data_IF_218353789200
#
_entry.id   IF_218353789200
#
_cell.length_a   1.000
_cell.length_b   1.000
_cell.length_c   1.000
_cell.angle_alpha   90.00
_cell.angle_beta   90.00
_cell.angle_gamma   90.00
#
_symmetry.space_group_name_H-M   'P 1'
#
loop_
_entity.id
_entity.type
_entity.pdbx_description
1 polymer ?
#
# COMPACT_ATOMS: atom_id res chain seq x y z
N UNK A 1 -19.71 -0.10 71.69
CA UNK A 1 -19.37 0.45 70.29
C UNK A 1 -17.85 1.68 70.36
N UNK A 2 -17.03 0.99 69.85
CA UNK A 2 -15.75 2.16 69.74
C UNK A 2 -15.77 2.16 68.02
N UNK A 3 -16.08 3.37 67.65
CA UNK A 3 -15.31 4.06 66.64
C UNK A 3 -14.27 4.46 66.48
N UNK A 4 -13.28 3.46 66.28
CA UNK A 4 -11.71 3.98 65.36
C UNK A 4 -12.24 5.12 64.28
N UNK A 5 -12.46 6.42 64.56
CA UNK A 5 -11.71 7.24 64.09
C UNK A 5 -10.71 6.89 63.31
N UNK A 6 -10.64 6.36 62.00
CA UNK A 6 -9.19 5.95 61.21
C UNK A 6 -9.36 7.81 60.66
N UNK A 7 -7.55 8.18 61.36
CA UNK A 7 -7.14 9.16 60.82
C UNK A 7 -7.35 9.94 59.31
N UNK A 8 -8.10 10.85 58.53
CA UNK A 8 -7.41 10.87 57.16
C UNK A 8 -6.12 10.83 56.60
N UNK A 9 -5.32 10.94 57.76
CA UNK A 9 -3.68 10.54 57.13
C UNK A 9 -3.47 9.05 56.08
N UNK A 10 -3.84 8.29 57.19
CA UNK A 10 -3.78 7.01 57.53
C UNK A 10 -4.86 6.68 55.98
N UNK A 11 -5.82 6.98 56.09
CA UNK A 11 -6.32 6.61 54.72
C UNK A 11 -5.77 6.87 53.36
N UNK A 12 -4.90 7.60 53.59
CA UNK A 12 -4.38 8.46 51.95
C UNK A 12 -2.92 7.57 52.14
N UNK A 13 -2.45 6.83 53.08
CA UNK A 13 -1.16 6.54 53.20
C UNK A 13 -1.49 5.26 52.74
N UNK A 14 -2.45 4.30 53.14
CA UNK A 14 -3.24 3.22 52.99
C UNK A 14 -3.69 3.04 50.92
N UNK A 15 -4.54 3.84 50.89
CA UNK A 15 -4.79 4.24 49.37
C UNK A 15 -3.27 4.59 48.74
N UNK A 16 -2.53 5.20 48.91
CA UNK A 16 -0.90 5.46 47.95
C UNK A 16 -0.60 4.30 47.85
N UNK A 17 -0.22 3.23 48.93
CA UNK A 17 0.28 2.31 48.98
C UNK A 17 -0.43 1.32 48.16
N UNK A 18 -2.07 1.16 48.17
CA UNK A 18 -2.73 -0.08 47.65
C UNK A 18 -2.44 0.34 46.38
N UNK A 19 -2.68 1.98 45.90
CA UNK A 19 -2.62 2.21 44.44
C UNK A 19 -0.66 1.61 43.87
N UNK A 20 -0.04 1.76 45.02
CA UNK A 20 1.60 1.95 44.25
C UNK A 20 1.69 0.19 44.30
N UNK A 21 1.19 -0.57 44.78
CA UNK A 21 0.79 -2.12 45.07
C UNK A 21 0.25 -2.32 43.38
N UNK A 22 -0.70 -2.05 42.84
CA UNK A 22 -1.55 -1.93 41.81
C UNK A 22 -0.45 -2.17 40.59
N UNK A 23 -0.06 -0.63 40.72
CA UNK A 23 0.83 -0.31 39.39
C UNK A 23 1.93 -1.12 39.43
N UNK A 24 2.74 -1.65 40.40
CA UNK A 24 3.98 -2.63 40.61
C UNK A 24 3.66 -3.68 39.81
N UNK A 25 1.97 -4.32 40.19
CA UNK A 25 1.61 -5.52 39.84
C UNK A 25 1.28 -5.53 38.20
N UNK A 26 0.95 -4.54 38.21
CA UNK A 26 0.45 -4.53 36.31
C UNK A 26 1.66 -4.28 35.66
N UNK A 27 2.78 -3.73 36.21
CA UNK A 27 3.84 -3.14 35.76
C UNK A 27 4.83 -4.90 35.15
N UNK A 28 4.98 -5.45 36.52
CA UNK A 28 5.27 -6.87 36.66
C UNK A 28 4.46 -7.69 35.49
N UNK A 29 3.43 -7.54 35.54
CA UNK A 29 2.21 -8.08 34.53
C UNK A 29 2.95 -7.82 33.26
N UNK A 30 2.76 -6.86 32.91
CA UNK A 30 3.57 -6.32 31.18
C UNK A 30 4.43 -6.59 31.06
N UNK A 31 5.61 -6.57 32.23
CA UNK A 31 6.61 -6.62 31.75
C UNK A 31 6.92 -8.56 30.94
N UNK A 32 6.10 -9.99 32.44
CA UNK A 32 5.74 -11.12 31.87
C UNK A 32 5.49 -11.22 31.08
N UNK A 33 4.24 -10.52 30.31
CA UNK A 33 3.56 -11.10 29.39
C UNK A 33 4.86 -10.39 28.05
N UNK A 34 5.24 -9.30 28.22
CA UNK A 34 6.27 -9.30 26.58
C UNK A 34 7.13 -9.68 26.64
N UNK A 35 7.97 -10.52 27.93
CA UNK A 35 9.29 -11.12 27.76
C UNK A 35 8.60 -12.99 27.27
N UNK A 36 7.84 -13.09 27.50
CA UNK A 36 7.02 -14.60 27.03
C UNK A 36 6.79 -14.09 25.77
N UNK A 37 6.90 -13.18 24.75
CA UNK A 37 6.05 -13.03 23.53
C UNK A 37 7.73 -13.26 22.79
N UNK A 38 8.72 -12.21 23.12
CA UNK A 38 10.47 -12.21 23.34
C UNK A 38 10.75 -13.82 23.53
N UNK A 39 10.31 -14.39 23.97
CA UNK A 39 10.48 -16.13 24.39
C UNK A 39 10.40 -16.81 22.90
N UNK A 40 9.49 -15.94 21.92
CA UNK A 40 9.01 -16.82 20.82
C UNK A 40 10.16 -17.67 19.79
N UNK A 41 11.13 -17.19 19.61
CA UNK A 41 12.18 -17.52 18.62
C UNK A 41 12.83 -18.71 19.57
N UNK A 42 13.37 -17.90 20.87
CA UNK A 42 14.39 -18.77 21.44
C UNK A 42 13.65 -19.87 22.09
N UNK A 43 11.95 -20.50 22.21
CA UNK A 43 11.54 -21.89 22.54
C UNK A 43 11.75 -22.48 21.19
N UNK A 44 11.64 -21.81 19.86
CA UNK A 44 11.44 -23.14 18.61
C UNK A 44 12.95 -22.99 17.73
N UNK A 45 14.19 -22.63 19.26
CA UNK A 45 15.52 -22.83 18.35
C UNK A 45 15.68 -21.98 17.22
N UNK A 46 14.89 -20.91 16.67
CA UNK A 46 15.51 -20.63 15.80
C UNK A 46 16.67 -18.94 15.81
N UNK A 47 17.37 -18.93 15.50
CA UNK A 47 18.43 -17.74 15.51
C UNK A 47 17.44 -16.30 15.37
N UNK A 48 18.09 -15.98 16.49
CA UNK A 48 17.16 -14.42 16.36
C UNK A 48 18.11 -13.11 17.25
N UNK A 49 17.34 -12.33 16.40
CA UNK A 49 18.57 -10.80 17.23
C UNK A 49 17.55 -10.58 18.38
N UNK A 50 18.54 -10.39 19.16
CA UNK A 50 17.99 -9.88 20.65
C UNK A 50 16.82 -8.67 20.49
N UNK A 51 15.62 -8.89 20.79
CA UNK A 51 14.86 -7.78 20.57
C UNK A 51 14.91 -6.53 21.99
N UNK A 52 14.72 -5.46 21.67
CA UNK A 52 14.70 -3.98 22.88
C UNK A 52 13.05 -3.89 22.66
N UNK A 53 13.04 -3.91 24.62
CA UNK A 53 11.85 -3.21 24.95
C UNK A 53 11.68 -2.07 24.34
N UNK A 54 10.30 -1.55 24.17
CA UNK A 54 9.35 -2.31 23.96
C UNK A 54 8.97 -2.40 22.41
N UNK A 55 9.75 -2.06 21.24
CA UNK A 55 9.90 -1.71 19.79
C UNK A 55 10.43 -3.30 19.16
N UNK A 56 10.93 -4.31 20.10
CA UNK A 56 11.76 -5.02 19.11
C UNK A 56 12.85 -4.87 18.59
N UNK A 57 13.32 -5.26 17.73
CA UNK A 57 14.03 -4.98 16.82
C UNK A 57 14.07 -4.10 15.72
N UNK A 58 12.96 -3.08 15.46
CA UNK A 58 12.87 -1.49 14.66
C UNK A 58 12.78 -0.86 15.61
N UNK A 59 13.63 -0.24 16.91
CA UNK A 59 13.40 0.86 17.36
C UNK A 59 13.68 1.89 16.83
N UNK A 60 14.75 1.99 16.09
CA UNK A 60 15.04 3.68 15.41
C UNK A 60 14.13 3.51 14.07
N UNK A 61 13.15 2.62 13.68
CA UNK A 61 12.82 2.74 12.60
C UNK A 61 11.67 4.10 12.67
N UNK A 62 11.61 4.48 11.42
CA UNK A 62 11.06 6.32 11.42
C UNK A 62 11.34 7.03 12.57
N UNK A 63 12.45 7.26 13.22
CA UNK A 63 13.00 8.07 14.07
C UNK A 63 13.99 8.82 13.53
N UNK A 64 15.13 8.00 13.28
CA UNK A 64 16.73 7.96 13.42
C UNK A 64 17.28 7.42 11.70
N UNK A 65 16.46 6.20 11.36
CA UNK A 65 16.42 5.38 10.17
C UNK A 65 15.48 4.75 9.69
N UNK A 66 15.69 5.46 8.44
CA UNK A 66 13.90 4.47 7.24
C UNK A 66 14.12 2.92 7.03
N UNK A 67 12.88 2.75 7.11
CA UNK A 67 12.36 0.99 7.60
C UNK A 67 13.53 0.47 6.66
N UNK A 68 13.47 1.40 5.21
CA UNK A 68 14.28 0.08 4.08
C UNK A 68 16.16 -0.05 4.83
N UNK A 69 16.52 0.16 4.97
CA UNK A 69 18.06 0.61 5.65
C UNK A 69 18.31 -0.60 6.52
N UNK A 70 17.08 -0.34 8.23
CA UNK A 70 17.38 -1.47 8.77
C UNK A 70 17.14 -2.45 7.99
N UNK A 71 15.95 -3.08 7.68
CA UNK A 71 15.81 -4.29 6.99
C UNK A 71 16.95 -5.01 6.08
N UNK A 72 17.60 -3.87 5.28
CA UNK A 72 18.78 -4.35 4.96
C UNK A 72 19.96 -4.41 5.39
N UNK A 73 20.45 -3.58 6.50
CA UNK A 73 21.36 -4.01 7.55
C UNK A 73 21.31 -5.81 7.71
N UNK A 74 19.95 -5.88 8.45
CA UNK A 74 19.41 -7.04 9.21
C UNK A 74 19.82 -8.16 7.73
N UNK A 75 19.44 -8.04 6.83
CA UNK A 75 19.23 -8.94 5.46
C UNK A 75 21.37 -9.32 5.50
N UNK A 76 21.85 -8.02 5.20
CA UNK A 76 23.55 -8.09 5.36
C UNK A 76 23.90 -9.12 6.06
N UNK A 77 23.29 -8.49 7.58
CA UNK A 77 24.18 -9.33 8.72
C UNK A 77 24.21 -10.61 8.85
N UNK A 78 23.20 -10.94 8.59
CA UNK A 78 22.37 -12.64 8.51
C UNK A 78 22.81 -13.42 6.94
N UNK A 79 22.61 -12.45 5.55
CA UNK A 79 22.89 -13.38 4.04
C UNK A 79 23.86 -14.33 4.07
N UNK A 80 25.25 -13.00 4.33
CA UNK A 80 26.76 -13.95 4.42
C UNK A 80 26.87 -14.79 5.22
N UNK A 81 26.45 -15.77 6.60
CA UNK A 81 26.50 -15.98 7.79
C UNK A 81 26.59 -17.50 6.66
N UNK A 82 28.46 -17.92 6.28
CA UNK A 82 28.03 -19.19 6.28
C UNK A 82 27.94 -20.64 7.10
N UNK A 83 27.25 -21.63 5.98
CA UNK A 83 26.06 -22.44 6.63
C UNK A 83 24.71 -22.08 7.76
N UNK A 84 24.70 -20.71 7.88
CA UNK A 84 23.29 -20.25 7.87
C UNK A 84 22.23 -20.60 7.86
N UNK A 85 21.06 -20.92 8.76
CA UNK A 85 19.83 -21.17 7.95
C UNK A 85 18.94 -20.84 7.04
N UNK A 86 19.51 -19.84 6.50
CA UNK A 86 18.67 -19.12 5.25
C UNK A 86 17.63 -17.81 5.51
N UNK A 87 17.33 -17.52 7.02
CA UNK A 87 16.74 -16.85 7.95
C UNK A 87 17.09 -16.81 9.03
N UNK A 88 16.59 -15.55 9.86
CA UNK A 88 16.44 -14.92 11.02
C UNK A 88 14.98 -14.59 11.82
N UNK A 89 15.01 -15.27 12.86
CA UNK A 89 14.07 -14.37 13.47
C UNK A 89 14.32 -13.26 14.59
N UNK A 90 13.42 -12.27 13.92
CA UNK A 90 13.18 -11.14 14.18
C UNK A 90 11.76 -10.43 15.05
N UNK A 91 11.40 -9.03 15.71
CA UNK A 91 10.36 -8.39 16.05
C UNK A 91 9.91 -7.29 15.56
N UNK A 92 8.70 -6.93 15.53
CA UNK A 92 8.10 -5.70 15.05
C UNK A 92 6.92 -5.65 16.09
N UNK A 93 7.26 -4.51 17.16
CA UNK A 93 6.66 -4.47 18.47
C UNK A 93 6.93 -5.76 19.42
N UNK A 94 5.77 -6.03 19.23
CA UNK A 94 5.94 -7.84 20.18
C UNK A 94 5.66 -8.86 19.10
N UNK A 95 5.04 -8.24 18.14
CA UNK A 95 4.95 -9.74 16.77
C UNK A 95 6.50 -10.27 16.28
N UNK A 96 6.06 -11.77 15.91
CA UNK A 96 7.48 -12.07 15.69
C UNK A 96 7.74 -12.36 14.05
N UNK A 97 8.82 -11.83 13.26
CA UNK A 97 8.96 -11.61 12.20
C UNK A 97 9.98 -12.83 11.43
N UNK A 98 9.81 -13.84 11.02
CA UNK A 98 11.05 -14.32 10.28
C UNK A 98 11.50 -13.65 8.99
N UNK A 99 12.66 -13.22 8.89
CA UNK A 99 13.51 -12.72 7.82
C UNK A 99 14.22 -13.43 7.05
N UNK A 100 13.77 -13.78 5.94
CA UNK A 100 14.24 -15.13 5.14
C UNK A 100 15.55 -14.62 4.28
N UNK A 101 16.17 -15.25 4.05
CA UNK A 101 17.92 -15.01 3.39
C UNK A 101 17.67 -15.72 1.90
N UNK A 102 17.42 -16.86 2.37
CA UNK A 102 17.69 -17.57 1.06
C UNK A 102 16.54 -17.70 0.10
N UNK A 103 16.92 -17.77 -1.27
CA UNK A 103 16.40 -18.03 -2.50
C UNK A 103 15.16 -19.11 -2.40
N UNK A 104 15.83 -20.25 -2.26
CA UNK A 104 14.97 -21.48 -1.97
C UNK A 104 13.45 -21.28 -0.81
N UNK A 105 14.09 -20.61 0.10
CA UNK A 105 13.30 -20.41 1.41
C UNK A 105 12.24 -19.57 0.69
N UNK A 106 12.78 -18.76 0.09
CA UNK A 106 11.79 -17.81 -0.42
C UNK A 106 10.58 -18.15 -1.00
N UNK A 107 11.51 -18.81 -2.59
CA UNK A 107 10.13 -19.35 -3.28
C UNK A 107 9.02 -20.51 -3.08
N UNK A 108 9.43 -21.29 -1.84
CA UNK A 108 8.75 -21.98 -1.10
C UNK A 108 7.68 -21.47 -0.19
N UNK A 109 8.17 -20.29 0.23
CA UNK A 109 6.56 -19.12 0.74
C UNK A 109 6.22 -18.77 0.15
N UNK A 110 6.32 -18.30 -1.08
CA UNK A 110 5.79 -17.41 -1.63
C UNK A 110 4.94 -17.81 -3.39
N UNK A 111 5.62 -19.12 -3.44
CA UNK A 111 4.83 -19.83 -4.66
C UNK A 111 4.56 -21.54 -3.79
N UNK A 112 5.45 -22.31 -3.81
CA UNK A 112 5.30 -23.79 -3.80
C UNK A 112 4.66 -23.96 -2.53
N UNK A 113 4.68 -23.29 -1.30
CA UNK A 113 3.77 -23.69 -0.26
C UNK A 113 2.88 -22.25 0.58
N UNK A 114 2.88 -21.75 -1.00
CA UNK A 114 1.70 -20.31 -0.68
C UNK A 114 0.57 -20.42 0.09
N UNK A 115 -0.86 -21.82 -0.04
CA UNK A 115 -1.28 -22.17 0.38
C UNK A 115 -1.27 -21.94 2.09
N UNK A 116 -0.16 -22.01 2.72
CA UNK A 116 -0.11 -21.66 4.41
C UNK A 116 -0.10 -20.09 4.57
N UNK A 117 0.69 -19.49 3.65
CA UNK A 117 0.73 -17.95 3.56
C UNK A 117 -0.27 -17.26 2.83
N UNK A 118 -1.34 -16.73 3.04
CA UNK A 118 -2.09 -16.58 1.73
C UNK A 118 -2.16 -14.75 2.54
N UNK A 119 -2.22 -14.71 3.84
CA UNK A 119 -1.64 -13.29 4.41
C UNK A 119 -1.07 -12.86 3.97
N UNK A 120 -1.00 -11.12 4.33
CA UNK A 120 -0.07 -10.40 4.58
C UNK A 120 0.27 -9.25 5.61
N UNK A 121 -0.88 -9.51 6.48
CA UNK A 121 -1.47 -9.13 7.83
C UNK A 121 -1.27 -7.56 7.95
N UNK A 122 -1.99 -6.63 6.97
CA UNK A 122 -2.21 -5.57 6.99
C UNK A 122 -3.25 -5.19 7.90
N UNK A 123 -3.19 -4.21 9.02
CA UNK A 123 -4.16 -3.84 9.59
C UNK A 123 -5.51 -3.30 8.54
N UNK A 124 -6.38 -3.91 9.03
CA UNK A 124 -7.80 -3.29 8.50
C UNK A 124 -9.33 -2.91 9.41
N UNK A 125 -10.07 -2.38 9.32
CA UNK A 125 -11.35 -2.02 9.92
C UNK A 125 -12.61 -1.52 9.12
N UNK A 126 -13.01 -3.13 8.29
CA UNK A 126 -13.86 -2.87 7.63
C UNK A 126 -15.38 -1.92 8.02
N UNK A 127 -15.40 -2.11 9.40
CA UNK A 127 -16.88 -1.58 10.39
C UNK A 127 -16.48 0.14 10.29
N UNK A 128 -15.78 0.57 10.65
CA UNK A 128 -15.55 1.97 11.03
C UNK A 128 -14.19 2.67 10.11
N UNK A 129 -13.94 2.33 8.97
CA UNK A 129 -12.71 2.37 8.17
C UNK A 129 -13.15 1.67 6.93
N UNK A 130 -14.36 1.47 6.50
CA UNK A 130 -14.49 0.71 5.56
C UNK A 130 -13.38 0.36 4.06
N UNK A 131 -12.97 1.62 3.45
CA UNK A 131 -11.75 1.54 2.36
C UNK A 131 -10.54 0.64 2.70
N UNK A 132 -10.47 0.76 4.24
CA UNK A 132 -9.35 0.01 4.53
C UNK A 132 -9.00 -1.99 4.69
N UNK A 133 -10.42 -2.36 4.05
CA UNK A 133 -10.95 -3.00 3.58
C UNK A 133 -10.73 -3.69 2.30
N UNK A 134 -9.62 -3.19 1.54
CA UNK A 134 -9.49 -3.61 0.14
C UNK A 134 -8.48 -4.72 0.12
N UNK A 135 -8.02 -5.47 -1.27
CA UNK A 135 -7.71 -6.64 -2.10
C UNK A 135 -6.25 -6.93 -1.07
N UNK A 136 -5.75 -5.65 -1.04
CA UNK A 136 -4.14 -6.17 -0.16
C UNK A 136 -4.35 -6.39 1.07
N UNK A 137 -5.46 -5.65 1.92
CA UNK A 137 -5.37 -6.14 3.08
C UNK A 137 -6.25 -7.31 3.95
N UNK A 138 -7.47 -7.49 2.99
CA UNK A 138 -8.23 -8.76 3.23
C UNK A 138 -7.43 -9.69 3.49
N UNK A 139 -7.77 -10.63 4.09
CA UNK A 139 -7.46 -11.87 4.50
C UNK A 139 -8.20 -13.40 4.39
N UNK A 140 -7.99 -14.33 4.24
CA UNK A 140 -8.44 -15.65 4.06
C UNK A 140 -8.86 -16.16 2.69
N UNK A 141 -10.49 -16.67 2.78
CA UNK A 141 -11.08 -17.10 1.54
C UNK A 141 -11.41 -15.98 1.02
N UNK A 142 -11.80 -14.71 2.17
CA UNK A 142 -12.47 -13.36 1.23
C UNK A 142 -11.43 -12.89 0.56
N UNK A 143 -10.11 -12.66 0.73
CA UNK A 143 -8.69 -11.85 -0.72
C UNK A 143 -9.17 -13.06 -1.50
N UNK A 144 -8.94 -15.03 -1.35
CA UNK A 144 -8.72 -15.32 -2.56
C UNK A 144 -10.13 -14.86 -3.77
N UNK A 145 -11.39 -14.87 -2.77
CA UNK A 145 -12.35 -14.79 -3.58
C UNK A 145 -12.13 -13.12 -4.11
N UNK A 146 -11.81 -12.04 -3.94
CA UNK A 146 -12.10 -10.92 -4.38
C UNK A 146 -10.87 -11.14 -5.42
N UNK A 147 -9.41 -11.60 -5.04
CA UNK A 147 -8.62 -11.63 -6.07
C UNK A 147 -8.95 -12.24 -7.22
N UNK A 148 -10.12 -13.38 -7.62
CA UNK A 148 -10.36 -14.28 -8.55
C UNK A 148 -11.43 -12.97 -9.47
N UNK A 149 -12.15 -12.33 -8.39
CA UNK A 149 -13.32 -11.31 -9.31
C UNK A 149 -12.45 -10.06 -10.06
N UNK A 150 -11.61 -9.90 -9.12
CA UNK A 150 -10.23 -8.41 -9.97
C UNK A 150 -9.37 -8.96 -10.84
N UNK A 151 -8.86 -9.93 -10.64
CA UNK A 151 -7.94 -10.30 -11.78
C UNK A 151 -7.86 -10.17 -13.51
N UNK A 152 -9.49 -10.88 -13.70
CA UNK A 152 -9.78 -10.14 -14.53
C UNK A 152 -9.69 -8.69 -15.97
N UNK A 153 -9.55 -8.02 -14.59
CA UNK A 153 -9.32 -6.33 -14.81
C UNK A 153 -7.71 -6.50 -15.79
N UNK A 154 -6.73 -6.69 -15.58
CA UNK A 154 -5.56 -6.77 -15.66
C UNK A 154 -4.94 -7.73 -16.82
N UNK A 155 -5.89 -8.33 -17.63
CA UNK A 155 -5.45 -9.12 -18.45
C UNK A 155 -5.15 -8.18 -19.84
N UNK A 156 -3.93 -8.90 -20.82
CA UNK A 156 -3.66 -8.23 -21.52
C UNK A 156 -4.24 -7.24 -22.80
N UNK A 157 -5.56 -8.23 -22.87
CA UNK A 157 -6.83 -7.37 -23.56
C UNK A 157 -7.25 -6.30 -23.15
N UNK A 158 -7.75 -6.44 -21.72
CA UNK A 158 -8.35 -5.18 -21.15
C UNK A 158 -7.16 -4.29 -21.23
N UNK A 159 -6.01 -4.43 -20.80
CA UNK A 159 -5.02 -3.26 -20.62
C UNK A 159 -4.73 -2.57 -22.37
N UNK A 160 -4.77 -3.58 -23.25
CA UNK A 160 -5.17 -2.99 -24.55
C UNK A 160 -6.17 -2.21 -24.69
N UNK A 161 -7.13 -2.17 -24.12
CA UNK A 161 -8.43 -1.67 -24.41
C UNK A 161 -8.38 -0.38 -23.13
N UNK A 162 -7.57 -0.32 -22.33
CA UNK A 162 -7.13 0.47 -21.54
C UNK A 162 -6.44 1.82 -22.18
N UNK A 163 -5.43 1.48 -23.41
CA UNK A 163 -4.44 2.09 -24.02
C UNK A 163 -4.24 3.06 -24.32
N UNK A 164 -5.69 3.77 -24.97
CA UNK A 164 -5.76 4.89 -25.27
C UNK A 164 -6.05 6.08 -24.38
N UNK A 165 -6.46 5.62 -23.07
CA UNK A 165 -7.31 6.59 -21.59
C UNK A 165 -5.40 6.87 -21.45
N UNK A 166 -4.63 5.96 -21.68
CA UNK A 166 -3.19 6.56 -20.78
C UNK A 166 -2.61 7.30 -22.59
N UNK A 167 -2.97 7.06 -23.14
CA UNK A 167 -1.96 7.61 -24.46
C UNK A 167 -2.50 8.97 -24.41
N UNK A 168 -3.89 9.31 -24.33
CA UNK A 168 -4.20 10.66 -24.29
C UNK A 168 -4.01 12.41 -22.81
N UNK A 169 -3.85 11.09 -22.18
CA UNK A 169 -2.72 11.53 -20.99
C UNK A 169 -1.70 11.67 -21.01
N UNK A 170 -0.91 11.06 -21.63
CA UNK A 170 0.45 11.29 -22.15
C UNK A 170 0.53 12.55 -23.10
N UNK A 171 -0.26 12.91 -24.04
CA UNK A 171 -0.29 13.49 -25.14
C UNK A 171 -0.50 14.90 -24.24
N UNK A 172 -1.84 15.27 -23.40
CA UNK A 172 -2.30 16.52 -22.37
C UNK A 172 -0.12 16.79 -21.67
N UNK A 173 0.38 15.47 -21.57
CA UNK A 173 1.47 15.76 -20.65
C UNK A 173 2.09 16.56 -21.54
N UNK A 174 2.48 15.44 -22.71
CA UNK A 174 3.75 16.35 -23.89
C UNK A 174 3.03 18.14 -24.00
N UNK A 175 1.61 18.39 -24.36
CA UNK A 175 1.52 19.49 -24.71
C UNK A 175 1.85 20.44 -23.31
N UNK A 176 1.40 20.05 -22.40
CA UNK A 176 1.63 20.84 -21.14
C UNK A 176 3.38 21.43 -20.87
N UNK A 177 4.32 20.21 -21.14
CA UNK A 177 5.73 20.58 -21.18
C UNK A 177 5.88 21.48 -22.11
N UNK A 178 5.53 21.32 -23.65
CA UNK A 178 5.98 22.38 -24.20
C UNK A 178 5.76 23.99 -24.12
N UNK A 179 4.36 23.91 -23.52
CA UNK A 179 3.76 25.36 -23.20
C UNK A 179 4.42 25.93 -21.95
N UNK A 180 5.04 25.17 -21.18
CA UNK A 180 5.44 25.66 -19.53
C UNK A 180 6.41 25.83 -19.49
N UNK A 181 7.67 24.97 -20.62
CA UNK A 181 8.94 24.85 -20.14
C UNK A 181 9.58 24.95 -22.08
N UNK A 182 10.58 25.62 -21.29
CA UNK A 182 11.78 26.00 -22.38
C UNK A 182 13.35 25.03 -22.29
N UNK A 183 13.97 25.38 -23.53
CA UNK A 183 15.14 24.51 -23.07
C UNK A 183 16.03 25.21 -22.28
N UNK A 184 16.15 24.43 -20.75
CA UNK A 184 17.46 25.31 -19.83
C UNK A 184 16.68 25.25 -18.70
N UNK A 185 15.31 25.14 -18.84
CA UNK A 185 14.43 25.49 -17.35
C UNK A 185 14.47 24.11 -16.44
N UNK A 186 15.09 24.32 -14.88
CA UNK A 186 14.78 23.21 -14.27
C UNK A 186 14.00 22.90 -13.70
N UNK A 187 13.75 21.19 -13.81
CA UNK A 187 11.79 20.89 -13.68
C UNK A 187 12.29 19.98 -12.28
N UNK A 188 11.00 19.80 -11.42
CA UNK A 188 10.74 18.99 -10.34
C UNK A 188 10.10 17.93 -10.77
N UNK A 189 10.93 16.86 -11.22
CA UNK A 189 10.62 15.80 -12.24
C UNK A 189 9.67 14.96 -11.25
N UNK A 190 9.65 15.22 -10.20
CA UNK A 190 8.56 13.64 -8.82
C UNK A 190 7.28 14.46 -8.94
N UNK A 191 7.10 15.40 -8.83
CA UNK A 191 6.30 16.46 -9.24
C UNK A 191 5.44 16.38 -10.68
N UNK A 192 5.95 16.65 -11.47
CA UNK A 192 5.72 16.12 -12.71
C UNK A 192 5.19 14.78 -12.91
N UNK A 193 5.99 13.78 -12.87
CA UNK A 193 5.76 12.14 -12.88
C UNK A 193 4.36 11.89 -11.79
N UNK A 194 3.95 12.14 -10.60
CA UNK A 194 3.13 12.07 -9.51
C UNK A 194 1.72 12.93 -10.39
N UNK A 195 1.73 14.05 -10.80
CA UNK A 195 0.25 14.26 -11.53
C UNK A 195 0.17 13.66 -13.34
N UNK A 196 1.24 13.41 -13.47
CA UNK A 196 0.90 12.46 -14.58
C UNK A 196 -0.07 11.35 -14.20
N UNK A 197 1.06 10.49 -13.22
CA UNK A 197 -0.14 9.25 -12.40
C UNK A 197 -1.07 9.11 -12.03
N UNK A 198 -1.57 10.62 -11.39
CA UNK A 198 -2.55 11.10 -10.89
C UNK A 198 -4.11 10.88 -11.61
N UNK A 199 -3.19 11.97 -13.15
CA UNK A 199 -4.65 11.49 -14.22
C UNK A 199 -4.42 10.37 -14.77
N UNK A 200 -3.63 9.34 -14.59
CA UNK A 200 -3.92 8.40 -15.32
C UNK A 200 -4.53 7.04 -14.58
N UNK A 201 -3.96 7.54 -13.26
CA UNK A 201 -5.27 6.22 -12.62
C UNK A 201 -6.11 7.12 -11.81
N UNK A 202 -6.85 8.34 -12.16
CA UNK A 202 -8.13 8.62 -12.04
C UNK A 202 -8.69 8.84 -13.14
N UNK A 203 -8.20 8.26 -13.85
CA UNK A 203 -9.08 8.27 -15.32
C UNK A 203 -9.40 6.99 -15.24
N UNK A 204 -8.09 5.62 -14.89
CA UNK A 204 -8.68 4.36 -15.60
C UNK A 204 -9.27 3.92 -13.96
N UNK A 205 -9.13 4.47 -13.08
CA UNK A 205 -10.27 3.81 -11.52
C UNK A 205 -10.82 4.44 -11.38
N UNK A 206 -11.14 5.84 -11.74
CA UNK A 206 -12.41 6.54 -11.44
C UNK A 206 -13.18 6.99 -12.38
N UNK A 207 -12.45 6.53 -13.76
CA UNK A 207 -13.41 7.77 -15.00
C UNK A 207 -13.42 9.24 -14.81
N UNK A 208 -12.51 9.63 -13.97
CA UNK A 208 -12.37 10.91 -13.36
C UNK A 208 -11.19 11.52 -14.60
N UNK A 209 -11.49 12.80 -15.10
CA UNK A 209 -10.81 13.57 -15.36
C UNK A 209 -10.08 14.74 -14.43
N UNK A 210 -8.89 14.38 -13.88
CA UNK A 210 -8.39 15.23 -12.80
C UNK A 210 -7.57 16.35 -13.49
N UNK A 211 -7.31 16.64 -14.72
CA UNK A 211 -6.09 17.64 -15.10
C UNK A 211 -5.30 18.25 -14.18
N UNK A 212 -4.71 17.56 -13.43
CA UNK A 212 -3.88 17.20 -12.07
C UNK A 212 -2.00 18.46 -13.15
N UNK A 213 -2.24 18.64 -14.39
CA UNK A 213 -1.42 18.99 -14.96
C UNK A 213 -1.29 20.65 -14.59
N UNK A 214 -2.95 21.17 -14.67
CA UNK A 214 -3.29 22.44 -15.13
C UNK A 214 -3.82 22.68 -13.81
N UNK A 215 -3.93 22.41 -12.90
CA UNK A 215 -4.28 22.43 -11.64
C UNK A 215 -3.84 21.60 -10.60
N UNK A 216 -2.76 21.63 -10.04
CA UNK A 216 -1.42 21.33 -9.20
C UNK A 216 -2.10 20.79 -7.85
N UNK A 217 -3.20 21.65 -7.02
CA UNK A 217 -4.03 21.42 -6.10
C UNK A 217 -5.23 20.83 -6.30
N UNK A 218 -5.84 20.56 -7.76
CA UNK A 218 -6.95 19.64 -7.15
C UNK A 218 -7.49 18.69 -6.60
N UNK A 219 -8.76 18.76 -5.55
CA UNK A 219 -9.11 18.34 -4.61
C UNK A 219 -8.23 16.68 -4.69
N UNK A 220 -8.74 15.89 -5.86
CA UNK A 220 -8.47 14.65 -5.93
C UNK A 220 -6.93 13.92 -5.40
N UNK A 221 -6.09 15.30 -6.23
CA UNK A 221 -4.53 15.01 -5.76
C UNK A 221 -4.08 15.65 -4.13
N UNK A 222 -4.70 16.17 -3.78
CA UNK A 222 -4.79 16.84 -2.46
C UNK A 222 -5.15 16.03 -1.68
N UNK A 223 -6.42 15.61 -1.54
CA UNK A 223 -6.66 14.11 -0.53
C UNK A 223 -6.14 13.41 -1.29
N UNK A 224 -5.76 12.81 -2.16
CA UNK A 224 -4.93 11.64 -2.26
C UNK A 224 -3.30 11.48 -2.20
N UNK A 225 -2.66 12.66 -1.66
CA UNK A 225 -1.57 12.54 -1.26
C UNK A 225 -1.41 12.35 0.41
N UNK A 226 -2.45 13.19 0.87
CA UNK A 226 -2.72 13.21 2.33
C UNK A 226 -2.74 11.91 2.83
N UNK A 227 -2.93 11.08 2.46
CA UNK A 227 -2.34 9.28 2.59
C UNK A 227 -1.20 8.90 2.90
N UNK A 228 -0.27 9.88 2.11
CA UNK A 228 1.03 9.41 2.55
C UNK A 228 2.18 10.35 2.93
N UNK A 229 1.81 11.33 2.97
CA UNK A 229 2.35 12.43 3.51
C UNK A 229 2.31 12.87 5.10
N UNK A 230 0.82 12.79 5.64
CA UNK A 230 0.34 12.89 7.01
C UNK A 230 -0.10 11.82 7.49
N UNK A 231 0.88 11.22 8.71
CA UNK A 231 0.48 9.96 8.97
C UNK A 231 -0.60 10.68 10.37
N UNK A 232 -1.58 9.80 10.06
CA UNK A 232 -2.61 9.98 10.99
C UNK A 232 -2.78 9.43 12.47
N UNK A 233 -2.24 8.63 12.45
CA UNK A 233 -1.67 8.21 14.18
C UNK A 233 -0.58 8.12 14.53
N UNK A 234 -0.56 8.34 15.64
CA UNK A 234 0.34 8.29 16.50
C UNK A 234 0.53 7.15 16.80
N UNK A 235 2.55 7.13 17.18
CA UNK A 235 3.20 5.57 17.35
C UNK A 235 2.52 4.64 18.34
N UNK A 236 1.61 4.76 19.41
CA UNK A 236 0.87 4.43 20.30
C UNK A 236 -0.13 3.37 19.44
N UNK A 237 -0.58 4.29 18.30
CA UNK A 237 -2.30 3.73 18.23
C UNK A 237 -1.59 3.46 16.93
N UNK A 238 -0.77 3.13 16.42
CA UNK A 238 0.05 2.46 15.28
C UNK A 238 0.45 0.63 15.71
N UNK A 239 1.02 0.89 17.18
CA UNK A 239 1.57 0.07 17.82
C UNK A 239 0.51 -1.17 18.66
N UNK A 240 -0.70 -0.41 18.64
CA UNK A 240 -2.04 -1.34 19.06
C UNK A 240 -2.66 -1.63 17.83
N UNK A 241 -2.84 -1.57 16.79
CA UNK A 241 -3.50 -1.74 15.34
C UNK A 241 -2.63 -2.79 15.05
N UNK A 242 -0.90 -2.64 15.05
CA UNK A 242 -0.09 -3.93 14.69
C UNK A 242 -0.20 -5.35 15.78
N UNK A 243 -0.40 -5.07 16.78
CA UNK A 243 0.04 -6.12 17.88
C UNK A 243 -1.06 -6.26 18.06
N UNK A 244 -2.65 -5.80 18.64
CA UNK A 244 -3.91 -6.15 18.95
C UNK A 244 -4.94 -5.80 18.04
N UNK A 245 -4.84 -6.48 17.29
CA UNK A 245 -6.03 -5.92 15.99
C UNK A 245 -6.79 -5.98 16.62
N UNK A 246 -7.62 -7.17 17.18
CA UNK A 246 -8.77 -7.31 18.40
C UNK A 246 -8.69 -6.59 18.51
N UNK A 247 -8.17 -5.60 20.02
CA UNK A 247 -8.59 -4.85 20.87
C UNK A 247 -8.95 -3.53 19.52
N UNK A 248 -8.16 -2.98 18.98
CA UNK A 248 -8.23 -1.88 17.81
C UNK A 248 -9.34 -1.59 17.20
N UNK A 249 -10.07 -2.60 16.37
CA UNK A 249 -11.31 -2.95 16.24
C UNK A 249 -12.22 -2.68 17.10
N UNK A 250 -11.83 -3.05 18.11
CA UNK A 250 -12.79 -2.90 19.74
C UNK A 250 -13.14 -1.41 19.81
N UNK A 251 -11.83 -0.75 19.64
CA UNK A 251 -11.56 0.57 19.99
C UNK A 251 -12.15 1.80 18.61
N UNK A 252 -12.41 0.90 17.70
CA UNK A 252 -13.06 2.15 16.36
C UNK A 252 -11.79 2.64 15.80
N UNK A 253 -10.30 2.29 16.03
CA UNK A 253 -9.06 2.72 15.22
C UNK A 253 -9.81 2.53 13.67
N UNK A 254 -9.11 3.70 13.08
CA UNK A 254 -9.08 3.98 11.84
C UNK A 254 -7.84 4.34 11.06
N UNK A 255 -7.60 3.41 10.20
CA UNK A 255 -6.38 3.73 9.51
C UNK A 255 -6.19 5.00 8.56
N UNK A 256 -7.46 5.28 7.35
CA UNK A 256 -7.42 6.43 6.98
C UNK A 256 -8.30 7.69 7.99
N UNK A 257 -7.57 8.70 6.73
CA UNK A 257 -8.22 10.15 7.43
C UNK A 257 -9.77 10.38 6.97
N UNK A 258 -10.49 10.86 7.84
CA UNK A 258 -11.51 10.45 7.72
C UNK A 258 -12.37 11.28 6.38
N UNK A 259 -11.52 12.48 6.29
CA UNK A 259 -11.61 13.21 4.97
C UNK A 259 -11.37 12.79 3.78
N UNK A 260 -10.55 11.62 3.97
CA UNK A 260 -9.82 10.85 2.89
C UNK A 260 -10.84 10.04 2.20
N UNK A 261 -11.42 9.33 3.78
CA UNK A 261 -12.35 8.35 3.38
C UNK A 261 -13.70 8.63 2.73
N UNK A 262 -14.36 9.91 3.87
CA UNK A 262 -15.50 10.57 2.82
C UNK A 262 -15.06 11.01 1.59
N UNK A 263 -13.89 11.84 1.27
CA UNK A 263 -13.59 12.13 -0.07
C UNK A 263 -14.15 11.05 -1.28
N UNK A 264 -13.33 9.80 -1.10
CA UNK A 264 -13.39 9.36 -2.02
C UNK A 264 -14.41 7.75 -2.17
N UNK A 265 -15.11 7.95 -1.08
CA UNK A 265 -16.34 6.87 -1.16
C UNK A 265 -17.69 8.19 -1.38
N UNK A 266 -17.36 9.29 -1.02
CA UNK A 266 -18.56 10.36 -2.32
C UNK A 266 -18.30 10.12 -3.54
N UNK A 267 -17.24 10.57 -3.90
CA UNK A 267 -16.61 10.33 -5.43
C UNK A 267 -17.19 9.06 -6.46
N UNK A 268 -16.68 7.54 -5.52
CA UNK A 268 -17.10 6.79 -6.46
C UNK A 268 -18.95 6.61 -6.15
N UNK A 269 -19.72 6.68 -4.98
CA UNK A 269 -21.00 6.61 -5.02
C UNK A 269 -21.61 7.45 -6.21
N UNK A 270 -21.18 8.48 -6.49
CA UNK A 270 -21.70 9.94 -6.94
C UNK A 270 -21.27 9.38 -8.89
N UNK A 271 -20.19 9.01 -8.92
CA UNK A 271 -19.38 8.02 -10.19
C UNK A 271 -20.38 6.70 -10.76
N UNK A 272 -20.85 6.23 -9.60
CA UNK A 272 -21.33 4.79 -9.86
C UNK A 272 -22.99 5.31 -10.55
N UNK A 273 -23.78 6.10 -9.56
CA UNK A 273 -24.86 6.60 -9.52
C UNK A 273 -24.89 6.90 -10.93
N UNK A 274 -23.91 8.31 -11.22
CA UNK A 274 -24.36 9.10 -12.71
C UNK A 274 -23.97 7.82 -14.07
N UNK A 275 -22.95 7.15 -13.80
CA UNK A 275 -23.83 5.80 -14.89
C UNK A 275 -24.77 5.26 -15.48
N UNK A 276 -25.03 4.44 -14.18
CA UNK A 276 -25.88 3.81 -13.76
C UNK A 276 -26.75 4.60 -14.54
N UNK A 277 -27.49 5.72 -14.36
CA UNK A 277 -28.54 6.94 -14.71
C UNK A 277 -28.68 6.57 -16.08
N UNK A 278 -27.25 7.08 -16.98
CA UNK A 278 -27.10 7.70 -18.19
C UNK A 278 -26.75 6.55 -18.99
N UNK A 279 -26.42 5.14 -18.45
CA UNK A 279 -26.27 3.99 -19.90
C UNK A 279 -24.55 4.13 -20.10
N UNK A 280 -23.51 5.07 -19.41
CA UNK A 280 -22.42 5.15 -19.95
C UNK A 280 -21.44 3.68 -19.73
N UNK A 281 -20.60 3.62 -20.55
CA UNK A 281 -19.65 2.81 -20.55
C UNK A 281 -18.28 3.08 -20.95
N UNK A 282 -17.00 3.60 -19.83
CA UNK A 282 -15.88 3.63 -20.57
C UNK A 282 -14.31 2.63 -21.20
N UNK A 283 -15.28 1.54 -20.45
CA UNK A 283 -14.15 0.30 -20.56
C UNK A 283 -13.19 1.03 -19.64
N UNK A 284 -13.09 1.25 -18.45
CA UNK A 284 -12.07 1.36 -17.35
C UNK A 284 -12.41 0.60 -16.48
N UNK A 285 -11.71 0.73 -15.09
CA UNK A 285 -11.74 -0.27 -14.12
C UNK A 285 -13.15 -0.59 -13.39
N UNK A 286 -13.53 0.69 -13.36
CA UNK A 286 -14.70 1.12 -12.72
C UNK A 286 -15.95 0.39 -12.82
N UNK A 287 -16.14 0.45 -14.54
CA UNK A 287 -17.05 -0.34 -15.31
C UNK A 287 -17.25 -2.23 -14.93
N UNK A 288 -16.02 -2.60 -14.81
CA UNK A 288 -16.24 -3.94 -14.27
C UNK A 288 -16.53 -4.02 -12.82
N UNK A 289 -16.26 -3.26 -11.72
CA UNK A 289 -16.73 -3.13 -10.94
C UNK A 289 -18.23 -2.67 -10.64
N UNK A 290 -18.85 -1.66 -11.67
CA UNK A 290 -20.45 -1.59 -11.71
C UNK A 290 -21.00 -3.04 -12.00
N UNK A 291 -20.31 -3.32 -13.28
CA UNK A 291 -20.60 -4.71 -13.95
C UNK A 291 -20.67 -5.86 -12.46
N UNK A 292 -19.96 -6.21 -11.96
CA UNK A 292 -19.88 -7.18 -10.47
C UNK A 292 -20.82 -7.21 -9.51
N UNK A 293 -21.29 -5.53 -9.45
CA UNK A 293 -22.12 -5.09 -8.68
C UNK A 293 -23.52 -5.85 -8.80
N UNK A 294 -23.63 -5.19 -10.18
CA UNK A 294 -25.02 -5.69 -10.59
C UNK A 294 -25.47 -6.80 -11.35
N UNK A 295 -24.43 -7.94 -11.58
CA UNK A 295 -24.63 -8.89 -11.99
C UNK A 295 -24.05 -10.08 -11.83
N UNK A 296 -23.34 -9.89 -10.49
CA UNK A 296 -22.32 -10.71 -10.01
C UNK A 296 -21.32 -12.01 -11.02
N UNK A 297 -21.38 -11.56 -12.29
CA UNK A 297 -20.75 -11.96 -13.01
C UNK A 297 -19.77 -11.06 -13.99
N UNK A 298 -18.81 -11.68 -13.66
CA UNK A 298 -17.45 -11.61 -14.71
C UNK A 298 -17.93 -11.48 -16.54
N UNK A 299 -16.96 -10.59 -17.20
CA UNK A 299 -17.40 -10.54 -18.58
C UNK A 299 -17.17 -11.96 -19.34
N UNK A 300 -18.09 -12.07 -20.39
CA UNK A 300 -17.80 -13.64 -20.99
C UNK A 300 -18.03 -14.84 -20.21
N UNK A 301 -18.42 -14.54 -18.67
CA UNK A 301 -18.31 -15.54 -17.81
C UNK A 301 -20.22 -15.69 -17.33
N UNK A 302 -20.61 -17.20 -17.85
CA UNK A 302 -21.57 -17.69 -17.30
C UNK A 302 -21.97 -17.94 -15.74
N UNK A 303 -20.66 -18.03 -15.37
CA UNK A 303 -20.67 -18.46 -13.83
C UNK A 303 -21.06 -17.06 -12.63
N UNK A 304 -22.15 -17.04 -11.72
CA UNK A 304 -21.98 -15.92 -11.13
C UNK A 304 -20.75 -15.94 -9.69
N UNK A 305 -19.74 -15.32 -9.62
CA UNK A 305 -18.44 -15.42 -9.06
C UNK A 305 -19.04 -14.40 -7.82
N UNK A 306 -20.25 -13.87 -7.94
CA UNK A 306 -20.76 -13.41 -6.51
C UNK A 306 -20.82 -11.65 -6.99
N UNK A 307 -22.11 -10.75 -6.21
CA UNK A 307 -21.97 -9.39 -6.19
C UNK A 307 -20.67 -8.56 -5.33
N UNK A 308 -20.31 -7.22 -5.49
CA UNK A 308 -19.48 -6.70 -4.29
C UNK A 308 -20.73 -5.33 -4.33
N UNK A 309 -20.55 -4.74 -2.93
CA UNK A 309 -21.37 -3.56 -2.50
C UNK A 309 -20.59 -2.47 -2.74
N UNK A 310 -20.90 -1.74 -2.49
CA UNK A 310 -20.84 0.08 -3.04
C UNK A 310 -19.71 0.18 -1.88
N UNK A 311 -19.07 0.17 -0.80
CA UNK A 311 -18.17 -0.04 -0.17
C UNK A 311 -17.18 -0.98 -0.39
N UNK A 312 -17.71 -2.07 -1.04
CA UNK A 312 -16.27 -3.01 -1.62
C UNK A 312 -15.63 -2.28 -2.58
N UNK A 313 -16.62 -1.55 -4.01
CA UNK A 313 -16.06 -1.26 -4.76
C UNK A 313 -15.02 0.49 -4.50
N UNK A 314 -15.75 1.16 -3.80
CA UNK A 314 -14.91 2.24 -2.82
C UNK A 314 -13.32 1.77 -2.50
N UNK A 315 -13.81 0.64 -1.70
CA UNK A 315 -12.15 0.47 -0.81
C UNK A 315 -11.08 -0.33 -2.49
N UNK A 316 -11.99 -1.04 -3.41
CA UNK A 316 -11.01 -1.59 -4.31
C UNK A 316 -10.47 -0.48 -5.39
N UNK A 317 -11.25 0.48 -5.79
CA UNK A 317 -10.82 2.13 -5.97
C UNK A 317 -9.62 2.51 -5.64
N UNK A 318 -9.77 3.16 -4.17
CA UNK A 318 -9.40 3.28 -3.57
C UNK A 318 -7.52 2.40 -3.32
N UNK A 319 -7.75 1.65 -3.33
CA UNK A 319 -6.42 0.82 -3.61
C UNK A 319 -5.37 0.79 -4.26
N UNK A 320 -6.24 0.76 -5.79
CA UNK A 320 -5.64 1.05 -7.48
C UNK A 320 -5.62 2.67 -7.31
N UNK A 321 -5.73 3.46 -6.50
CA UNK A 321 -5.47 5.06 -6.98
C UNK A 321 -4.07 4.63 -5.64
N UNK A 322 -4.12 4.42 -4.91
CA UNK A 322 -3.01 4.73 -3.72
C UNK A 322 -1.72 3.72 -4.37
N UNK A 323 -1.87 2.67 -5.11
CA UNK A 323 -0.89 1.78 -5.33
C UNK A 323 -0.78 2.59 -6.99
N UNK A 324 -1.38 2.64 -7.92
CA UNK A 324 -1.33 3.13 -9.06
C UNK A 324 -0.45 4.57 -9.36
N UNK A 325 -0.77 6.00 -8.33
CA UNK A 325 -0.53 6.77 -7.72
C UNK A 325 1.69 7.15 -7.66
N UNK A 326 1.85 6.78 -6.66
CA UNK A 326 2.96 6.42 -5.86
C UNK A 326 4.20 5.66 -6.33
N UNK A 327 3.67 4.68 -6.61
CA UNK A 327 4.67 3.99 -7.14
C UNK A 327 5.16 4.30 -8.63
N UNK A 328 4.53 3.86 -9.56
CA UNK A 328 4.57 4.04 -10.82
C UNK A 328 5.41 5.65 -10.99
N UNK A 329 4.79 6.71 -10.22
CA UNK A 329 5.45 8.15 -10.23
C UNK A 329 7.06 8.02 -10.07
N UNK A 330 7.39 7.35 -8.50
CA UNK A 330 8.62 6.75 -8.08
C UNK A 330 9.95 5.91 -9.22
N UNK A 331 8.98 5.28 -9.73
CA UNK A 331 9.42 4.09 -10.87
C UNK A 331 10.10 5.04 -11.93
N UNK A 332 9.23 5.99 -12.65
CA UNK A 332 9.46 6.95 -13.47
C UNK A 332 10.37 7.86 -13.16
N UNK A 333 10.49 8.54 -12.31
CA UNK A 333 11.83 9.32 -11.45
C UNK A 333 12.91 8.72 -11.01
N UNK A 334 13.08 7.59 -10.63
CA UNK A 334 14.11 7.34 -11.00
C UNK A 334 14.52 7.29 -11.46
N UNK A 335 13.40 6.01 -12.87
CA UNK A 335 14.54 6.04 -14.32
C UNK A 335 14.77 7.54 -14.91
N UNK A 336 14.46 8.25 -14.99
CA UNK A 336 14.28 9.90 -15.67
C UNK A 336 15.58 9.99 -14.85
N UNK A 337 15.45 9.97 -13.58
CA UNK A 337 16.73 10.45 -13.42
C UNK A 337 18.49 9.80 -13.70
N UNK A 338 18.09 8.16 -13.57
CA UNK A 338 19.18 7.66 -14.18
C UNK A 338 20.05 7.58 -15.08
N UNK A 339 18.44 7.95 -16.30
CA UNK A 339 19.12 8.34 -17.80
C UNK A 339 19.50 9.85 -17.85
N UNK A 340 19.13 10.42 -16.78
CA UNK A 340 19.50 11.79 -17.26
C UNK A 340 21.47 12.16 -16.70
N UNK A 341 21.65 11.27 -16.07
CA UNK A 341 23.16 11.08 -15.65
C UNK A 341 23.86 10.34 -16.69
N UNK A 342 23.04 9.55 -17.36
CA UNK A 342 23.95 8.48 -18.40
C UNK A 342 23.39 8.39 -19.70
N UNK A 343 23.94 9.63 -20.62
CA UNK A 343 23.29 10.08 -21.64
C UNK A 343 23.65 9.61 -22.90
N UNK A 344 24.17 7.86 -22.81
CA UNK A 344 24.76 7.38 -24.09
C UNK A 344 23.58 6.31 -23.56
N UNK A 345 22.88 6.09 -22.19
CA UNK A 345 21.84 4.84 -22.41
C UNK A 345 21.03 5.34 -22.39
N UNK A 346 20.38 6.94 -22.21
CA UNK A 346 19.46 7.93 -22.61
C UNK A 346 18.97 8.14 -24.46
N UNK A 347 20.42 7.80 -25.09
CA UNK A 347 20.08 7.74 -26.22
C UNK A 347 19.60 6.31 -26.92
N UNK A 348 20.06 5.24 -26.57
CA UNK A 348 19.92 4.18 -26.44
C UNK A 348 18.53 3.94 -26.09
N UNK A 349 18.02 4.43 -25.39
CA UNK A 349 17.12 4.19 -24.94
C UNK A 349 15.95 4.92 -25.93
N UNK A 350 16.00 6.09 -26.45
CA UNK A 350 15.56 6.86 -27.30
C UNK A 350 15.16 6.52 -28.72
N UNK A 351 16.81 5.30 -28.93
CA UNK A 351 16.61 4.63 -30.44
C UNK A 351 15.97 3.96 -30.34
N UNK A 352 16.18 2.88 -29.51
CA UNK A 352 14.43 1.57 -28.99
C UNK A 352 13.38 1.77 -29.44
N UNK A 353 13.09 3.03 -28.62
CA UNK A 353 11.79 3.84 -28.87
C UNK A 353 11.28 3.94 -30.60
N UNK A 354 12.18 4.49 -31.16
CA UNK A 354 12.32 5.11 -32.73
C UNK A 354 12.15 3.79 -33.24
N UNK A 355 12.87 3.06 -32.86
CA UNK A 355 13.08 1.78 -34.15
C UNK A 355 11.31 0.89 -33.52
N UNK A 356 11.15 0.77 -32.43
CA UNK A 356 9.79 0.75 -32.20
C UNK A 356 8.68 1.35 -32.74
N UNK A 357 8.85 2.34 -33.17
CA UNK A 357 7.74 2.96 -33.94
C UNK A 357 7.80 3.02 -35.78
N UNK A 358 8.87 3.20 -35.94
CA UNK A 358 9.40 2.71 -37.47
C UNK A 358 8.54 1.50 -37.67
N UNK A 359 8.82 0.51 -37.09
CA UNK A 359 8.22 -0.82 -37.30
C UNK A 359 6.72 -1.06 -37.23
N UNK A 360 5.67 -0.46 -36.52
CA UNK A 360 5.13 0.18 -36.41
C UNK A 360 4.30 1.51 -37.10
N UNK A 361 4.66 2.24 -38.51
CA UNK A 361 4.12 2.74 -38.84
C UNK A 361 4.48 4.24 -38.72
N UNK A 362 4.89 4.74 -37.62
CA UNK A 362 4.82 5.76 -36.76
C UNK A 362 4.42 6.08 -35.28
N UNK A 363 2.93 4.72 -35.15
CA UNK A 363 1.95 4.80 -34.64
C UNK A 363 2.49 4.12 -33.16
N UNK A 364 2.60 5.10 -32.23
CA UNK A 364 2.35 4.83 -30.90
C UNK A 364 1.18 3.51 -30.30
N UNK A 365 1.22 2.14 -30.53
CA UNK A 365 -0.27 1.58 -30.06
C UNK A 365 0.52 0.67 -28.79
N UNK A 366 -0.36 0.08 -28.13
CA UNK A 366 -0.43 -0.96 -27.38
C UNK A 366 0.91 -2.10 -27.64
N UNK A 367 0.47 -2.40 -29.10
CA UNK A 367 1.71 -3.52 -29.56
C UNK A 367 3.04 -3.00 -29.72
N UNK A 368 3.26 -1.78 -30.35
CA UNK A 368 4.52 -1.11 -30.45
C UNK A 368 5.44 -0.86 -29.37
N UNK A 369 4.34 -0.40 -28.28
CA UNK A 369 5.05 -0.38 -26.99
C UNK A 369 6.09 -1.55 -26.18
N UNK A 370 4.98 -3.00 -26.64
CA UNK A 370 5.56 -4.16 -25.88
C UNK A 370 7.28 -4.30 -26.99
N UNK A 371 7.36 -3.31 -27.63
CA UNK A 371 8.73 -3.76 -29.04
C UNK A 371 9.61 -2.58 -28.29
N UNK A 372 9.75 -1.76 -27.23
CA UNK A 372 10.75 -0.69 -27.41
C UNK A 372 11.50 -1.70 -25.94
N UNK A 373 12.07 -2.99 -26.39
CA UNK A 373 13.14 -3.88 -25.13
C UNK A 373 13.95 -3.22 -24.48
N UNK A 374 14.63 -2.14 -25.04
CA UNK A 374 16.11 -1.57 -24.00
C UNK A 374 15.33 -0.80 -22.74
N UNK A 375 14.04 0.03 -23.47
CA UNK A 375 13.45 0.78 -22.40
C UNK A 375 12.64 0.20 -21.28
N UNK A 376 12.62 -1.03 -21.56
CA UNK A 376 11.81 -1.84 -20.83
C UNK A 376 12.36 -2.37 -19.71
N UNK A 377 14.12 -2.71 -20.53
CA UNK A 377 15.53 -2.77 -19.17
C UNK A 377 16.02 -1.99 -18.72
N UNK A 378 15.34 -0.26 -18.97
CA UNK A 378 16.05 0.41 -18.24
C UNK A 378 14.99 0.98 -16.82
N UNK A 379 13.47 0.17 -16.98
CA UNK A 379 12.33 0.24 -16.24
C UNK A 379 12.89 -0.69 -14.92
N UNK A 380 13.06 -2.04 -15.20
CA UNK A 380 13.62 -2.77 -14.53
C UNK A 380 14.63 -3.21 -14.14
#
# INVERSE_FOLDING_TARGET
MHNVSTSPMELVVASVASFGAFLATLCLGVYVFVVRKYSFWRTRHVPYVEPALPYGNFKEMGKSIHPAHLSQRFYEQYKNVADGPGFVGLYIFLNPVLLVTNLRLAKRILIEDFHYFPDRGVYFNEKDDPLSAHLFAIEGQRWKDLRAKITPTFTSGRMKAAFPLVLGIAEQFCEFLREQHTVGDVVEVRDLMARFTTDVIGSYAFGLECNSFRDPQNEFRRIGRKHFDTPRNHPLKVFIMKTFRGLANRLGLKLLHDDVSTFFQTVIRQTIEHRERHGMQRNDFLDLLIRLKNTGKLEGANEMVGRLSGDEIAAQAFIFFTAGFETSSSAMTYTLYELALNQELQQRARESVMDALEKHDGVLSYESSKNMLYLDQCIY
#
